data_IF_135148462185
#
_entry.id   IF_135148462185
#
_cell.length_a   1.000
_cell.length_b   1.000
_cell.length_c   1.000
_cell.angle_alpha   90.00
_cell.angle_beta   90.00
_cell.angle_gamma   90.00
#
_symmetry.space_group_name_H-M   'P 1'
#
loop_
_entity.id
_entity.type
_entity.pdbx_description
1 polymer ?
#
# COMPACT_ATOMS: atom_id res chain seq x y z
N UNK A 1 -13.15 -26.32 -46.82
CA UNK A 1 -12.02 -25.09 -47.00
C UNK A 1 -13.45 -24.65 -46.13
N UNK A 2 -12.62 -23.51 -45.22
CA UNK A 2 -12.30 -22.63 -44.17
C UNK A 2 -13.04 -21.55 -45.21
N UNK A 3 -14.18 -21.17 -44.83
CA UNK A 3 -15.04 -19.70 -45.27
C UNK A 3 -13.99 -18.49 -45.38
N UNK A 4 -13.09 -17.49 -46.04
CA UNK A 4 -12.70 -16.26 -45.92
C UNK A 4 -13.67 -15.09 -45.28
N UNK A 5 -13.30 -14.89 -43.70
CA UNK A 5 -13.83 -13.31 -43.74
C UNK A 5 -14.93 -13.58 -42.61
N UNK A 6 -13.98 -14.09 -40.97
CA UNK A 6 -14.07 -13.57 -39.80
C UNK A 6 -13.29 -12.61 -39.80
N UNK A 7 -13.15 -11.39 -39.32
CA UNK A 7 -12.60 -9.95 -40.00
C UNK A 7 -11.80 -9.59 -38.30
N UNK A 8 -10.58 -9.03 -39.08
CA UNK A 8 -9.84 -8.64 -37.71
C UNK A 8 -10.45 -7.18 -36.78
N UNK A 9 -11.37 -7.13 -37.03
CA UNK A 9 -12.44 -6.07 -36.39
C UNK A 9 -12.89 -6.65 -35.19
N UNK A 10 -13.44 -8.15 -34.68
CA UNK A 10 -14.00 -8.61 -33.82
C UNK A 10 -12.91 -8.56 -32.90
N UNK A 11 -11.64 -9.23 -32.98
CA UNK A 11 -10.18 -9.47 -32.39
C UNK A 11 -9.93 -7.41 -31.66
N UNK A 12 -10.54 -6.62 -32.33
CA UNK A 12 -10.13 -5.04 -32.16
C UNK A 12 -11.22 -4.76 -30.89
N UNK A 13 -12.38 -5.26 -30.80
CA UNK A 13 -13.53 -5.08 -29.90
C UNK A 13 -13.20 -5.72 -28.87
N UNK A 14 -12.27 -6.95 -28.78
CA UNK A 14 -11.91 -7.67 -27.39
C UNK A 14 -11.01 -6.99 -26.69
N UNK A 15 -10.06 -5.92 -27.43
CA UNK A 15 -9.09 -5.34 -26.53
C UNK A 15 -9.32 -3.72 -26.60
N UNK A 16 -11.06 -3.36 -26.20
CA UNK A 16 -11.72 -2.78 -24.87
C UNK A 16 -11.96 -3.30 -24.11
N UNK A 17 -11.84 -2.78 -23.05
CA UNK A 17 -12.08 -3.17 -21.91
C UNK A 17 -13.49 -2.97 -21.54
N UNK A 18 -13.49 -4.43 -20.56
CA UNK A 18 -15.12 -4.91 -20.57
C UNK A 18 -16.68 -4.08 -20.34
N UNK A 19 -16.70 -2.85 -20.83
CA UNK A 19 -17.77 -1.73 -20.47
C UNK A 19 -17.90 -1.60 -19.29
N UNK A 20 -16.75 -1.98 -18.37
CA UNK A 20 -16.79 -1.57 -16.50
C UNK A 20 -16.44 -0.15 -16.81
N UNK A 21 -17.46 0.59 -16.10
CA UNK A 21 -17.06 2.24 -15.69
C UNK A 21 -16.88 1.58 -14.11
N UNK A 22 -15.56 2.37 -14.19
CA UNK A 22 -14.51 2.00 -12.76
C UNK A 22 -14.40 3.70 -12.36
N UNK A 23 -15.61 4.73 -12.92
CA UNK A 23 -15.33 6.18 -12.18
C UNK A 23 -15.56 6.26 -10.98
N UNK A 24 -16.55 5.55 -10.37
CA UNK A 24 -17.04 5.74 -8.54
C UNK A 24 -15.47 4.91 -7.89
N UNK A 25 -14.96 3.66 -8.50
CA UNK A 25 -14.14 2.94 -7.53
C UNK A 25 -12.74 4.12 -7.71
N UNK A 26 -12.63 4.56 -8.70
CA UNK A 26 -11.66 5.65 -8.60
C UNK A 26 -11.58 7.10 -7.80
N UNK A 27 -13.31 7.08 -7.65
CA UNK A 27 -13.94 8.36 -6.97
C UNK A 27 -13.73 8.04 -5.15
N UNK A 28 -13.64 6.52 -4.95
CA UNK A 28 -13.61 6.60 -3.84
C UNK A 28 -12.01 6.21 -3.26
N UNK A 29 -10.95 5.74 -4.25
CA UNK A 29 -9.68 5.61 -3.93
C UNK A 29 -9.44 7.05 -3.68
N UNK A 30 -9.53 8.19 -4.23
CA UNK A 30 -9.13 10.06 -4.48
C UNK A 30 -9.96 10.03 -2.94
N UNK A 31 -10.29 9.38 -2.63
CA UNK A 31 -11.34 10.49 -1.33
C UNK A 31 -10.67 9.32 -0.02
N UNK A 32 -9.84 8.60 -0.21
CA UNK A 32 -9.33 7.77 0.90
C UNK A 32 -8.28 8.57 1.47
N UNK A 33 -8.40 8.89 2.31
CA UNK A 33 -6.82 9.66 2.87
C UNK A 33 -5.61 8.32 3.07
N UNK A 34 -4.96 9.26 2.72
CA UNK A 34 -3.17 8.66 2.59
C UNK A 34 -2.75 8.41 4.53
N UNK A 35 -2.92 6.60 4.05
CA UNK A 35 -2.38 6.76 6.05
C UNK A 35 -1.32 6.61 6.06
N UNK A 36 -0.96 7.69 7.49
CA UNK A 36 0.41 8.23 7.76
C UNK A 36 0.75 7.21 9.05
N UNK A 37 2.40 6.79 8.50
CA UNK A 37 3.25 6.48 9.57
C UNK A 37 2.96 6.82 11.08
N UNK A 38 2.36 6.43 12.21
CA UNK A 38 1.89 6.91 13.04
C UNK A 38 3.44 6.87 14.43
N UNK A 39 4.64 6.32 14.17
CA UNK A 39 6.00 6.72 14.98
C UNK A 39 6.72 7.58 14.51
N UNK A 40 7.51 8.45 15.52
CA UNK A 40 8.63 9.56 15.06
C UNK A 40 9.71 8.80 16.05
N UNK A 41 10.90 9.44 15.84
CA UNK A 41 12.43 9.38 16.20
C UNK A 41 12.27 9.46 18.09
N UNK A 42 11.30 10.36 18.87
CA UNK A 42 11.05 10.28 19.79
C UNK A 42 10.77 8.79 20.37
N UNK A 43 10.00 7.97 19.90
CA UNK A 43 9.21 6.86 19.98
C UNK A 43 10.67 5.79 20.51
N UNK A 44 11.27 6.00 19.28
CA UNK A 44 12.24 4.83 19.08
C UNK A 44 13.43 5.31 20.12
N UNK A 45 13.69 6.63 20.52
CA UNK A 45 14.34 6.98 22.02
C UNK A 45 14.02 6.47 23.39
N UNK A 46 12.28 6.45 23.08
CA UNK A 46 11.53 6.20 24.44
C UNK A 46 11.99 5.00 24.66
N UNK A 47 11.90 3.81 23.65
CA UNK A 47 12.52 2.47 23.47
C UNK A 47 13.37 1.95 23.59
N UNK A 48 14.42 3.03 24.04
CA UNK A 48 16.01 2.58 24.54
C UNK A 48 16.69 2.43 23.19
N UNK A 49 16.55 2.95 21.82
CA UNK A 49 17.12 3.11 21.40
C UNK A 49 18.13 4.30 21.03
N UNK A 50 20.08 4.50 21.27
CA UNK A 50 20.30 5.18 21.09
C UNK A 50 20.50 6.56 19.82
N UNK A 51 20.66 7.49 20.35
CA UNK A 51 20.26 8.49 19.15
C UNK A 51 21.19 8.58 17.70
N UNK A 52 21.42 8.12 16.69
CA UNK A 52 22.07 7.41 15.46
C UNK A 52 21.46 6.69 14.60
N UNK A 53 22.14 6.47 13.93
CA UNK A 53 21.48 5.64 12.60
C UNK A 53 20.27 4.32 12.46
N UNK A 54 20.55 4.11 13.70
CA UNK A 54 19.62 2.75 14.57
C UNK A 54 18.39 3.30 14.92
N UNK A 55 17.98 4.42 15.29
CA UNK A 55 16.67 4.75 15.19
C UNK A 55 15.86 4.60 13.73
N UNK A 56 16.64 5.42 12.78
CA UNK A 56 16.00 5.19 11.73
C UNK A 56 15.73 3.40 10.72
N UNK A 57 16.57 2.24 11.43
CA UNK A 57 16.65 2.18 11.07
C UNK A 57 15.77 0.79 11.57
N UNK A 58 15.50 0.85 12.85
CA UNK A 58 14.43 0.47 14.12
C UNK A 58 13.07 0.90 12.94
N UNK A 59 12.57 2.23 12.99
CA UNK A 59 11.49 3.03 12.65
C UNK A 59 11.18 2.43 11.01
N UNK A 60 12.33 2.01 10.34
CA UNK A 60 12.27 1.58 8.70
C UNK A 60 11.26 0.26 8.90
N UNK A 61 12.40 -0.57 9.68
CA UNK A 61 11.23 -2.07 10.20
C UNK A 61 10.05 -2.11 10.44
N UNK A 62 9.63 -1.14 11.49
CA UNK A 62 8.16 -1.04 12.22
C UNK A 62 7.67 -0.22 10.74
N UNK A 63 7.53 0.01 9.96
CA UNK A 63 7.15 0.91 8.62
C UNK A 63 6.94 0.19 7.81
N UNK A 64 8.09 -1.07 7.65
CA UNK A 64 7.61 -1.82 6.79
C UNK A 64 6.43 -3.03 7.07
N UNK A 65 6.74 -3.53 8.37
CA UNK A 65 5.52 -4.10 9.19
C UNK A 65 3.74 -3.86 8.80
N UNK A 66 3.97 -2.27 9.04
CA UNK A 66 2.84 -1.61 9.22
C UNK A 66 2.57 -1.45 7.87
N UNK A 67 3.55 -1.56 6.88
CA UNK A 67 3.23 -1.27 5.35
C UNK A 67 2.32 -2.64 5.02
N UNK A 68 3.02 -4.20 5.31
CA UNK A 68 2.41 -5.37 5.15
C UNK A 68 1.13 -5.58 5.99
N UNK A 69 1.06 -5.13 7.18
CA UNK A 69 -0.57 -5.21 7.38
C UNK A 69 -1.75 -3.75 7.30
N UNK A 70 -1.19 -3.46 6.12
CA UNK A 70 -2.18 -2.64 5.36
C UNK A 70 -2.63 -1.17 5.71
N UNK A 71 -1.39 -1.10 6.79
CA UNK A 71 -1.88 0.60 7.37
C UNK A 71 -2.71 0.48 8.19
N UNK A 72 -2.85 -0.44 8.87
CA UNK A 72 -4.03 -0.70 9.93
C UNK A 72 -3.29 -0.74 11.45
N UNK A 73 -2.41 -0.60 12.11
CA UNK A 73 -2.40 -0.41 13.13
C UNK A 73 -2.05 0.44 13.45
N UNK A 74 -2.39 1.22 14.92
CA UNK A 74 -2.43 2.46 15.23
C UNK A 74 -0.87 2.21 15.97
N UNK A 75 -0.53 3.82 16.85
CA UNK A 75 0.37 4.27 17.50
C UNK A 75 0.88 3.18 18.47
N UNK A 76 0.03 2.49 19.48
CA UNK A 76 0.39 1.60 20.45
C UNK A 76 0.77 0.27 19.30
N UNK A 77 0.12 -0.31 18.54
CA UNK A 77 0.49 -1.93 18.03
C UNK A 77 2.28 -1.39 17.46
N UNK A 78 1.96 -0.17 16.57
CA UNK A 78 3.55 0.05 16.09
C UNK A 78 4.95 0.18 17.18
N UNK A 79 4.29 0.65 18.47
CA UNK A 79 5.13 0.83 19.58
C UNK A 79 6.31 -0.84 19.85
N UNK A 80 5.06 -1.17 20.16
CA UNK A 80 5.02 -2.72 21.06
C UNK A 80 6.20 -3.75 19.54
N UNK A 81 5.60 -3.39 18.20
CA UNK A 81 6.45 -3.98 17.27
C UNK A 81 7.97 -3.27 17.32
N UNK A 82 8.18 -2.46 17.84
CA UNK A 82 9.63 -1.26 17.99
C UNK A 82 10.35 -2.05 19.43
N UNK A 83 9.22 -2.11 20.11
CA UNK A 83 10.00 -3.12 21.47
C UNK A 83 10.74 -4.54 21.02
N UNK A 84 9.85 -5.08 20.03
CA UNK A 84 10.04 -6.30 19.97
C UNK A 84 11.09 -6.68 18.74
N UNK A 85 11.59 -5.90 18.27
CA UNK A 85 12.85 -6.00 17.08
C UNK A 85 13.87 -6.06 17.50
#
# INVERSE_FOLDING_TARGET
>A
GTPPGLPADLAWIAEASDGVDRSALRGRVAATPRPVFPLQGRDALAAGIPAGPGVGQALARVRQWWLQEGCTPDAQACRIMLERG
#
